data_IF_067747878857
#
_entry.id   IF_067747878857
#
_cell.length_a   1.000
_cell.length_b   1.000
_cell.length_c   1.000
_cell.angle_alpha   90.00
_cell.angle_beta   90.00
_cell.angle_gamma   90.00
#
_symmetry.space_group_name_H-M   'P 1'
#
loop_
_entity.id
_entity.type
_entity.pdbx_description
1 polymer ?
#
# COMPACT_ATOMS: atom_id res chain seq x y z
N UNK A 1 13.21 25.06 29.92
CA UNK A 1 11.95 25.50 29.84
C UNK A 1 10.84 25.37 28.63
N UNK A 2 11.40 25.19 27.02
CA UNK A 2 11.50 25.46 25.74
C UNK A 2 10.45 23.59 25.82
N UNK A 3 11.04 23.19 26.32
CA UNK A 3 10.88 21.25 25.79
C UNK A 3 9.26 20.98 26.38
N UNK A 4 9.19 21.83 28.02
CA UNK A 4 7.76 21.61 28.66
C UNK A 4 6.68 22.55 27.92
N UNK A 5 6.88 23.60 27.20
CA UNK A 5 6.36 24.37 26.92
C UNK A 5 5.81 23.76 25.38
N UNK A 6 6.31 23.29 24.82
CA UNK A 6 6.21 22.43 23.39
C UNK A 6 5.40 21.30 23.38
N UNK A 7 5.80 20.83 24.89
CA UNK A 7 4.78 19.37 25.42
C UNK A 7 3.61 20.24 26.01
N UNK A 8 3.21 20.50 26.43
CA UNK A 8 2.21 21.15 27.00
C UNK A 8 1.09 21.73 25.91
N UNK A 9 1.72 23.03 24.93
CA UNK A 9 0.94 23.14 23.60
C UNK A 9 0.89 21.65 23.19
N UNK A 10 1.63 20.59 22.46
CA UNK A 10 1.30 19.66 22.00
C UNK A 10 -0.11 19.00 22.63
N UNK A 11 -0.47 18.84 23.92
CA UNK A 11 -1.29 18.41 24.99
C UNK A 11 -2.49 19.17 24.69
N UNK A 12 -2.47 20.55 24.49
CA UNK A 12 -3.45 21.16 24.68
C UNK A 12 -4.02 21.66 23.23
N UNK A 13 -3.33 21.63 22.24
CA UNK A 13 -3.93 21.23 20.52
C UNK A 13 -4.16 19.57 20.49
N UNK A 14 -3.74 18.86 21.30
CA UNK A 14 -4.71 17.92 20.89
C UNK A 14 -5.50 17.27 21.58
N UNK A 15 -5.96 17.63 23.30
CA UNK A 15 -7.01 18.05 23.83
C UNK A 15 -8.46 18.54 23.09
N UNK A 16 -7.55 19.56 22.29
CA UNK A 16 -8.68 21.02 22.26
C UNK A 16 -8.95 21.37 21.01
N UNK A 17 -8.36 20.49 19.81
CA UNK A 17 -8.59 20.92 18.24
C UNK A 17 -8.75 19.42 17.72
N UNK A 18 -8.61 18.71 18.19
CA UNK A 18 -9.16 17.27 18.28
C UNK A 18 -9.96 16.22 18.89
N UNK A 19 -10.85 16.50 17.93
CA UNK A 19 -12.60 16.26 18.88
C UNK A 19 -12.51 14.84 18.27
N UNK A 20 -11.22 13.83 17.63
CA UNK A 20 -11.47 12.61 17.37
C UNK A 20 -10.39 12.61 16.37
N UNK A 21 -9.42 11.93 17.16
CA UNK A 21 -7.91 11.77 16.61
C UNK A 21 -7.98 10.79 15.74
N UNK A 22 -9.15 9.90 16.09
CA UNK A 22 -8.96 8.60 15.06
C UNK A 22 -9.31 9.24 13.67
N UNK A 23 -10.29 9.95 13.53
CA UNK A 23 -10.56 10.57 11.98
C UNK A 23 -9.54 10.90 11.26
N UNK A 24 -8.94 11.85 11.77
CA UNK A 24 -7.75 12.51 11.21
C UNK A 24 -6.71 11.84 11.05
N UNK A 25 -6.41 10.55 11.70
CA UNK A 25 -5.48 9.46 11.38
C UNK A 25 -5.82 8.58 10.41
N UNK A 26 -7.12 8.20 10.40
CA UNK A 26 -7.69 7.71 9.41
C UNK A 26 -7.78 7.92 7.99
N UNK A 27 -8.34 9.46 7.98
CA UNK A 27 -7.92 10.55 6.71
C UNK A 27 -6.51 10.02 6.30
N UNK A 28 -5.00 10.53 7.16
CA UNK A 28 -4.21 10.61 6.73
C UNK A 28 -4.07 8.99 5.87
N UNK A 29 -4.10 8.07 6.96
CA UNK A 29 -4.13 6.40 6.35
C UNK A 29 -4.62 6.23 4.99
N UNK A 30 -6.15 7.15 4.62
CA UNK A 30 -6.85 6.73 3.29
C UNK A 30 -5.72 7.19 2.55
N UNK A 31 -5.17 9.00 2.56
CA UNK A 31 -4.59 9.20 1.43
C UNK A 31 -2.70 8.23 1.19
N UNK A 32 -2.42 7.83 2.22
CA UNK A 32 -1.76 6.63 2.15
C UNK A 32 -1.80 5.37 0.99
N UNK A 33 -2.79 5.05 1.71
CA UNK A 33 -3.78 3.90 0.77
C UNK A 33 -3.60 4.37 -0.81
N UNK A 34 -4.30 5.82 -0.84
CA UNK A 34 -4.26 6.10 -2.51
C UNK A 34 -3.08 5.90 -3.35
N UNK A 35 -1.81 6.35 -2.59
CA UNK A 35 -0.42 6.21 -3.07
C UNK A 35 0.20 4.86 -3.13
N UNK A 36 -0.36 4.02 -1.79
CA UNK A 36 -0.56 2.96 -2.49
C UNK A 36 -0.70 1.99 -3.48
N UNK A 37 -2.01 2.82 -3.98
CA UNK A 37 -2.25 1.92 -5.67
C UNK A 37 -1.41 1.82 -6.60
N UNK A 38 -0.90 3.51 -6.64
CA UNK A 38 -0.05 3.92 -7.78
C UNK A 38 1.30 3.14 -7.52
N UNK A 39 1.84 2.79 -6.11
CA UNK A 39 3.13 1.85 -6.17
C UNK A 39 3.00 0.60 -6.28
N UNK A 40 1.86 -0.19 -5.58
CA UNK A 40 1.85 -1.29 -5.86
C UNK A 40 1.19 -1.67 -7.55
N UNK A 41 0.93 -0.66 -8.15
CA UNK A 41 0.79 -0.84 -9.84
C UNK A 41 2.21 -0.45 -10.41
N UNK A 42 2.52 0.15 -10.14
CA UNK A 42 4.33 0.37 -10.55
C UNK A 42 5.25 -0.95 -10.31
N UNK A 43 5.12 -1.87 -9.47
CA UNK A 43 5.98 -3.05 -9.03
C UNK A 43 5.28 -4.26 -9.51
N UNK A 44 3.65 -4.41 -9.86
CA UNK A 44 3.32 -5.48 -10.22
C UNK A 44 3.32 -5.59 -11.26
N UNK A 45 2.64 -3.93 -12.02
CA UNK A 45 2.44 -4.42 -13.71
C UNK A 45 3.39 -3.34 -14.49
N UNK A 46 4.10 -3.70 -14.82
CA UNK A 46 5.47 -3.30 -15.93
C UNK A 46 4.70 -2.71 -16.94
N UNK A 47 3.58 -2.15 -17.46
CA UNK A 47 2.57 -1.49 -18.18
C UNK A 47 2.60 -0.50 -17.22
N UNK A 48 2.04 0.06 -16.21
CA UNK A 48 1.56 1.29 -15.01
C UNK A 48 2.58 1.99 -15.67
N UNK A 49 1.79 3.16 -15.91
CA UNK A 49 2.71 4.19 -16.16
C UNK A 49 2.54 5.65 -15.30
N UNK A 50 3.67 6.53 -15.16
CA UNK A 50 3.45 7.79 -14.59
C UNK A 50 2.27 8.42 -14.81
N UNK A 51 1.72 8.45 -15.91
CA UNK A 51 0.18 8.75 -15.88
C UNK A 51 -1.23 8.25 -15.16
N UNK A 52 -0.76 7.32 -15.28
CA UNK A 52 -1.50 5.84 -14.66
C UNK A 52 -1.69 6.29 -13.17
N UNK A 53 -0.67 6.36 -12.98
CA UNK A 53 -0.36 6.55 -11.14
C UNK A 53 -0.86 7.80 -10.92
N UNK A 54 -0.42 8.65 -11.62
CA UNK A 54 -1.24 10.35 -11.47
C UNK A 54 -2.53 10.18 -11.16
N UNK A 55 -3.31 9.50 -12.49
CA UNK A 55 -4.86 9.39 -12.49
C UNK A 55 -5.38 8.75 -11.44
N UNK A 56 -4.52 7.62 -11.09
CA UNK A 56 -5.27 7.20 -9.92
C UNK A 56 -5.36 7.55 -8.39
N UNK A 57 -4.32 8.62 -8.53
CA UNK A 57 -3.89 8.99 -7.32
C UNK A 57 -5.27 9.91 -7.45
N UNK A 58 -5.30 10.84 -8.12
CA UNK A 58 -6.48 12.26 -8.40
C UNK A 58 -7.93 11.72 -8.21
N UNK A 59 -7.92 10.60 -9.27
CA UNK A 59 -9.76 9.81 -9.19
C UNK A 59 -9.96 9.49 -7.98
N UNK A 60 -8.97 8.76 -7.19
CA UNK A 60 -9.48 8.01 -5.63
C UNK A 60 -9.80 9.32 -4.97
N UNK A 61 -9.12 10.57 -4.36
CA UNK A 61 -8.98 11.69 -4.06
C UNK A 61 -10.34 12.29 -4.44
N UNK A 62 -10.61 12.62 -5.86
CA UNK A 62 -11.58 13.24 -6.11
C UNK A 62 -13.36 12.52 -5.93
N UNK A 63 -13.22 11.25 -6.16
CA UNK A 63 -14.12 9.76 -5.46
C UNK A 63 -14.78 10.46 -4.20
N UNK A 64 -13.57 9.93 -3.50
CA UNK A 64 -13.53 10.09 -2.03
C UNK A 64 -14.71 11.44 -1.39
N UNK A 65 -13.67 12.93 -2.06
CA UNK A 65 -13.91 13.77 -1.68
C UNK A 65 -15.67 14.08 -2.29
N UNK A 66 -15.86 13.85 -3.63
CA UNK A 66 -17.66 14.54 -4.18
C UNK A 66 -18.09 13.28 -3.96
N UNK A 67 -18.20 12.05 -3.02
CA UNK A 67 -18.99 11.09 -2.25
C UNK A 67 -19.27 11.64 -0.78
N UNK A 68 -18.28 12.71 -0.34
CA UNK A 68 -18.55 12.82 0.89
C UNK A 68 -19.43 14.22 0.92
N UNK A 69 -19.13 14.82 -0.32
CA UNK A 69 -20.10 16.23 -0.41
C UNK A 69 -21.49 15.93 -0.97
N UNK A 70 -21.50 14.60 -1.59
CA UNK A 70 -23.23 14.39 -1.85
C UNK A 70 -23.51 13.56 -1.27
N UNK A 71 -22.88 13.22 0.25
CA UNK A 71 -24.06 12.71 1.29
C UNK A 71 -23.88 13.90 2.45
N UNK A 72 -23.43 14.95 2.16
CA UNK A 72 -23.75 16.11 3.39
C UNK A 72 -22.67 15.88 4.33
N UNK A 73 -22.09 14.80 4.53
CA UNK A 73 -20.88 14.94 5.81
C UNK A 73 -20.07 15.48 5.96
N UNK A 74 -19.03 15.58 7.21
CA UNK A 74 -17.99 16.57 6.85
C UNK A 74 -16.85 15.59 6.22
N UNK A 75 -15.71 16.95 5.95
CA UNK A 75 -14.42 16.01 5.10
C UNK A 75 -13.72 14.88 6.06
N UNK A 76 -14.38 15.30 7.26
CA UNK A 76 -13.19 14.25 8.67
C UNK A 76 -13.92 13.39 8.96
N UNK A 77 -15.40 13.16 8.27
CA UNK A 77 -16.04 11.69 8.47
C UNK A 77 -15.41 10.48 8.15
N UNK A 78 -14.94 9.18 8.29
CA UNK A 78 -14.60 8.50 7.94
C UNK A 78 -15.82 7.16 7.46
N UNK A 79 -16.03 6.67 6.51
CA UNK A 79 -17.09 5.88 6.17
C UNK A 79 -16.35 4.62 4.77
N UNK A 80 -16.45 3.73 5.37
CA UNK A 80 -15.68 2.60 4.91
C UNK A 80 -16.00 2.39 3.40
N UNK A 81 -17.25 2.15 3.21
CA UNK A 81 -18.29 2.34 1.52
C UNK A 81 -17.74 3.56 0.71
N UNK A 82 -17.40 4.48 1.61
CA UNK A 82 -16.87 5.70 0.46
C UNK A 82 -14.99 5.93 0.56
N UNK A 83 -14.28 5.13 1.09
CA UNK A 83 -13.39 4.48 1.13
C UNK A 83 -13.22 3.72 -0.32
N UNK A 84 -13.86 2.48 -0.18
CA UNK A 84 -13.92 1.34 -1.16
C UNK A 84 -14.36 2.00 -2.33
N UNK A 85 -15.07 2.67 -2.39
CA UNK A 85 -15.48 3.28 -3.67
C UNK A 85 -14.68 3.93 -4.31
N UNK A 86 -14.10 5.08 -3.69
CA UNK A 86 -12.83 5.80 -3.98
C UNK A 86 -11.58 4.57 -4.18
N UNK A 87 -11.29 3.73 -3.35
CA UNK A 87 -10.27 2.47 -3.89
C UNK A 87 -10.37 2.08 -5.29
N UNK A 88 -11.21 1.48 -5.41
CA UNK A 88 -12.05 0.96 -6.68
C UNK A 88 -11.84 1.94 -8.14
N UNK A 89 -12.42 2.85 -7.80
CA UNK A 89 -11.78 4.49 -8.63
C UNK A 89 -10.72 4.54 -9.08
N UNK A 90 -9.58 4.59 -8.26
CA UNK A 90 -8.11 4.72 -8.03
C UNK A 90 -7.96 3.47 -9.28
N UNK A 91 -7.65 2.63 -8.60
CA UNK A 91 -7.93 1.29 -9.38
C UNK A 91 -8.25 1.23 -11.10
N UNK A 92 -9.61 1.61 -11.04
CA UNK A 92 -9.87 1.84 -12.61
C UNK A 92 -9.46 2.54 -13.32
N UNK A 93 -8.88 3.73 -12.77
CA UNK A 93 -7.95 4.90 -13.07
C UNK A 93 -6.87 4.21 -13.99
N UNK A 94 -6.31 3.86 -12.74
CA UNK A 94 -4.34 3.23 -12.89
C UNK A 94 -4.86 2.37 -13.99
N UNK A 95 -5.85 1.03 -14.46
CA UNK A 95 -5.52 0.35 -15.25
C UNK A 95 -5.71 0.88 -16.64
N UNK A 96 -6.98 1.74 -16.89
CA UNK A 96 -7.77 2.64 -17.61
C UNK A 96 -6.95 3.38 -18.43
N UNK A 97 -6.15 4.46 -17.72
CA UNK A 97 -4.95 5.33 -18.29
C UNK A 97 -3.70 5.25 -18.28
N UNK A 98 -3.15 3.93 -17.99
CA UNK A 98 -2.30 2.84 -18.03
C UNK A 98 -2.16 2.23 -19.76
N UNK A 99 -3.43 1.91 -19.75
CA UNK A 99 -3.83 1.25 -20.63
C UNK A 99 -3.83 2.05 -22.25
N UNK A 100 -4.55 3.57 -21.93
CA UNK A 100 -4.91 4.42 -22.93
C UNK A 100 -3.66 5.26 -23.09
N UNK A 101 -2.82 5.30 -22.19
CA UNK A 101 -1.48 6.14 -22.52
C UNK A 101 -0.12 5.33 -23.19
N UNK A 102 0.34 6.28 -23.89
CA UNK A 102 1.98 4.97 -23.96
C UNK A 102 3.01 4.98 -23.01
N UNK A 103 3.09 3.70 -23.09
CA UNK A 103 3.85 2.64 -22.11
C UNK A 103 5.45 3.87 -22.01
N UNK A 104 6.27 3.23 -20.75
CA UNK A 104 7.30 3.82 -20.41
C UNK A 104 8.40 3.44 -21.10
N UNK A 105 9.21 4.35 -21.58
CA UNK A 105 10.84 3.46 -22.31
C UNK A 105 11.24 2.11 -21.59
N UNK A 106 11.53 0.96 -22.14
CA UNK A 106 11.40 -0.02 -21.61
C UNK A 106 12.86 -0.29 -20.81
N UNK A 107 14.03 1.01 -21.63
CA UNK A 107 15.41 1.25 -20.66
C UNK A 107 15.52 1.40 -19.67
N UNK A 108 14.63 2.55 -19.34
CA UNK A 108 14.30 3.24 -18.02
C UNK A 108 13.77 2.57 -17.18
N UNK A 109 13.31 1.67 -17.61
CA UNK A 109 11.69 0.63 -16.62
C UNK A 109 13.27 -0.57 -16.06
N UNK A 110 13.93 -0.93 -17.41
CA UNK A 110 14.75 -2.53 -17.73
C UNK A 110 15.72 -2.17 -16.44
N UNK A 111 16.37 -1.58 -15.90
CA UNK A 111 17.13 -1.45 -14.87
C UNK A 111 16.80 -1.79 -13.49
N UNK A 112 15.60 -1.27 -13.15
CA UNK A 112 14.37 -1.21 -11.99
C UNK A 112 13.79 -2.14 -11.83
N UNK A 113 13.37 -3.04 -12.87
CA UNK A 113 13.03 -4.70 -13.05
C UNK A 113 14.04 -5.60 -12.78
N UNK A 114 15.28 -5.25 -13.53
CA UNK A 114 16.49 -6.18 -13.13
C UNK A 114 16.88 -6.23 -11.70
N UNK A 115 16.77 -4.76 -10.82
CA UNK A 115 16.99 -5.42 -9.71
C UNK A 115 15.92 -5.47 -8.72
N UNK A 116 14.33 -5.64 -8.77
CA UNK A 116 13.57 -6.16 -8.21
C UNK A 116 13.78 -7.66 -8.62
N UNK A 117 13.85 -8.13 -9.74
CA UNK A 117 14.41 -9.45 -9.98
C UNK A 117 15.22 -10.56 -9.73
N UNK A 118 16.49 -9.51 -9.13
CA UNK A 118 17.61 -10.13 -8.44
C UNK A 118 17.66 -10.06 -6.98
N UNK A 119 17.70 -11.69 -6.52
CA UNK A 119 17.93 -11.08 -5.23
C UNK A 119 19.35 -10.68 -4.22
N UNK A 120 19.18 -10.10 -3.04
CA UNK A 120 20.18 -9.55 -2.43
C UNK A 120 21.11 -10.82 -1.97
N UNK A 121 20.17 -11.81 -1.70
CA UNK A 121 21.02 -12.83 -0.86
C UNK A 121 21.21 -13.68 -1.79
N UNK A 122 21.20 -14.16 -2.79
CA UNK A 122 22.05 -14.69 -3.38
C UNK A 122 22.34 -15.01 -5.05
N UNK A 123 23.76 -15.32 -5.46
CA UNK A 123 24.52 -15.17 -6.73
C UNK A 123 23.56 -15.94 -7.56
N UNK A 124 22.37 -16.95 -7.32
CA UNK A 124 21.15 -17.52 -8.12
C UNK A 124 20.25 -16.29 -8.76
N UNK A 125 20.17 -15.97 -9.99
CA UNK A 125 18.77 -15.06 -9.82
C UNK A 125 17.61 -16.12 -9.59
N UNK A 126 17.23 -15.77 -8.09
CA UNK A 126 15.81 -16.20 -7.98
C UNK A 126 14.52 -15.19 -7.92
N UNK A 127 13.70 -15.32 -8.82
CA UNK A 127 12.51 -14.81 -8.91
C UNK A 127 11.83 -14.67 -7.72
N UNK A 128 11.40 -13.36 -7.53
CA UNK A 128 10.61 -12.71 -5.89
C UNK A 128 9.13 -12.72 -6.52
N UNK A 129 8.63 -13.46 -5.56
CA UNK A 129 7.17 -13.47 -5.83
C UNK A 129 6.55 -12.65 -6.26
N UNK A 130 6.69 -11.45 -5.34
CA UNK A 130 5.99 -10.24 -5.70
C UNK A 130 6.57 -9.57 -6.22
N UNK A 131 7.11 -9.77 -7.58
CA UNK A 131 7.46 -9.45 -9.06
C UNK A 131 6.66 -10.35 -9.79
N UNK A 132 6.21 -11.56 -9.22
CA UNK A 132 5.90 -12.60 -10.29
C UNK A 132 4.09 -12.87 -9.63
N UNK A 133 3.68 -11.70 -8.62
CA UNK A 133 2.39 -11.95 -8.25
C UNK A 133 1.12 -11.79 -9.03
N UNK A 134 1.08 -11.21 -10.29
CA UNK A 134 0.36 -11.52 -11.45
C UNK A 134 0.97 -12.41 -12.64
N UNK A 135 1.75 -13.16 -12.74
CA UNK A 135 2.51 -14.09 -13.03
C UNK A 135 2.44 -15.41 -12.44
N UNK A 136 2.58 -15.25 -11.47
CA UNK A 136 2.24 -16.74 -10.77
C UNK A 136 1.80 -18.11 -11.67
N UNK A 137 0.90 -17.94 -12.19
CA UNK A 137 0.41 -19.63 -13.10
C UNK A 137 1.67 -19.51 -14.46
N UNK A 138 2.35 -18.73 -14.65
CA UNK A 138 3.09 -18.63 -16.19
C UNK A 138 4.27 -19.04 -15.05
N UNK A 139 4.72 -18.50 -14.23
CA UNK A 139 6.02 -18.73 -13.41
C UNK A 139 5.57 -20.44 -12.99
N UNK A 140 4.54 -20.94 -12.28
CA UNK A 140 4.12 -22.32 -12.00
C UNK A 140 4.50 -23.04 -12.63
N UNK A 141 4.04 -22.48 -13.89
CA UNK A 141 3.94 -23.74 -15.40
C UNK A 141 5.07 -23.94 -15.26
N UNK A 142 6.39 -23.09 -15.74
CA UNK A 142 7.54 -22.93 -16.08
C UNK A 142 8.59 -23.55 -14.69
N UNK A 143 8.59 -23.56 -13.70
CA UNK A 143 9.62 -23.76 -12.71
C UNK A 143 9.15 -24.27 -11.14
N UNK A 144 7.44 -24.51 -11.44
CA UNK A 144 7.31 -25.62 -10.19
C UNK A 144 7.17 -24.29 -8.82
N UNK A 145 6.17 -24.97 -8.35
CA UNK A 145 6.05 -24.00 -6.54
C UNK A 145 7.58 -24.05 -5.96
N UNK A 146 8.71 -24.87 -6.36
CA UNK A 146 9.48 -24.91 -5.51
C UNK A 146 10.68 -23.82 -6.16
N UNK A 147 9.97 -22.66 -6.75
CA UNK A 147 11.11 -21.72 -7.21
C UNK A 147 10.79 -20.37 -6.32
N UNK A 148 9.56 -20.24 -5.23
CA UNK A 148 9.04 -20.13 -4.22
C UNK A 148 9.29 -20.07 -2.84
N UNK A 149 10.40 -21.72 -2.43
CA UNK A 149 10.41 -21.42 -1.44
C UNK A 149 10.94 -20.99 -0.01
N UNK A 150 11.74 -19.79 -0.79
CA UNK A 150 12.62 -18.93 0.20
C UNK A 150 11.66 -17.98 0.47
N UNK A 151 10.62 -17.38 -0.40
CA UNK A 151 9.32 -16.41 0.06
C UNK A 151 8.27 -17.06 1.28
N UNK A 152 7.99 -18.46 0.85
CA UNK A 152 6.92 -19.14 1.63
C UNK A 152 7.91 -19.56 3.39
N UNK A 153 9.25 -20.02 3.41
CA UNK A 153 9.90 -19.92 4.07
C UNK A 153 9.88 -18.86 5.15
N UNK A 154 10.35 -17.49 4.27
CA UNK A 154 10.55 -16.27 4.92
C UNK A 154 8.79 -16.01 5.53
N UNK A 155 8.19 -16.51 5.08
CA UNK A 155 6.25 -15.95 5.35
C UNK A 155 5.97 -16.63 6.35
N UNK A 156 6.18 -18.04 6.43
CA UNK A 156 6.13 -18.92 7.63
C UNK A 156 6.88 -18.26 8.78
N UNK A 157 7.89 -18.21 8.66
CA UNK A 157 8.96 -17.23 9.71
C UNK A 157 8.31 -15.96 10.20
N UNK A 158 7.71 -15.35 9.78
CA UNK A 158 7.06 -13.90 9.98
C UNK A 158 5.93 -14.16 10.58
N UNK A 159 5.32 -14.93 10.43
CA UNK A 159 3.77 -15.88 10.91
C UNK A 159 3.83 -16.26 11.98
N UNK A 160 4.89 -17.30 12.43
CA UNK A 160 5.33 -17.60 13.22
C UNK A 160 5.65 -16.93 14.72
N UNK A 161 6.32 -15.54 14.01
CA UNK A 161 6.92 -14.80 14.77
C UNK A 161 5.89 -13.83 15.51
N UNK A 162 4.67 -13.62 14.35
CA UNK A 162 3.10 -12.81 15.17
C UNK A 162 2.58 -13.70 15.82
N UNK A 163 2.84 -15.34 15.80
CA UNK A 163 1.91 -15.75 17.16
C UNK A 163 2.65 -16.00 18.23
N UNK A 164 4.29 -15.97 18.36
CA UNK A 164 4.71 -15.84 19.35
C UNK A 164 4.59 -14.59 19.98
N UNK A 165 4.73 -13.59 19.70
CA UNK A 165 4.37 -12.28 19.84
C UNK A 165 3.27 -12.01 20.35
N UNK A 166 2.02 -12.83 19.78
CA UNK A 166 0.64 -12.63 20.08
C UNK A 166 0.16 -13.57 21.69
N UNK A 167 1.18 -14.64 21.57
CA UNK A 167 1.07 -15.35 22.50
C UNK A 167 1.54 -15.19 23.79
N UNK A 168 2.89 -14.16 24.04
CA UNK A 168 3.64 -13.78 24.52
C UNK A 168 2.68 -12.35 25.78
N UNK A 169 1.87 -11.69 24.66
CA UNK A 169 0.97 -10.83 25.23
C UNK A 169 0.02 -10.99 25.73
N UNK A 170 -0.90 -11.87 24.77
CA UNK A 170 -1.47 -12.72 25.58
C UNK A 170 -1.31 -13.47 26.95
N UNK A 171 -0.37 -14.26 27.67
CA UNK A 171 0.39 -14.12 28.38
C UNK A 171 0.72 -13.22 29.57
N UNK A 172 1.50 -12.33 28.99
CA UNK A 172 1.22 -11.18 29.62
C UNK A 172 0.46 -10.26 30.86
N UNK A 173 -0.49 -10.51 29.56
CA UNK A 173 -2.26 -9.50 30.09
C UNK A 173 -3.09 -11.10 30.95
N UNK A 174 -2.61 -12.10 30.94
CA UNK A 174 -3.51 -12.98 32.07
C UNK A 174 -2.62 -13.23 33.54
N UNK A 175 -1.39 -12.67 33.86
CA UNK A 175 -0.58 -12.78 34.93
C UNK A 175 -1.24 -11.56 35.31
#
# INVERSE_FOLDING_TARGET
>A
MSGLAITVIGVLYAVFLIQSVLYTFLLTETLATFVGISVLGGVLWRRANRWGALASLLSALTTNFALYRLKGQRLDYWDANVFLAALLAGIAALVIVSLLTSPEPAEAIGSFFGRLETSSDDEATRPLLLVHLLHVGRAARQRGLRAFRADLGGFAVGWLMVLVLVAATAMLLAM
#
